data_IF_376457398113
#
_entry.id   IF_376457398113
#
_cell.length_a   1.000
_cell.length_b   1.000
_cell.length_c   1.000
_cell.angle_alpha   90.00
_cell.angle_beta   90.00
_cell.angle_gamma   90.00
#
_symmetry.space_group_name_H-M   'P 1'
#
loop_
_entity.id
_entity.type
_entity.pdbx_description
1 polymer ?
#
# COMPACT_ATOMS: atom_id res chain seq x y z
N UNK A 1 10.85 -3.22 49.31
CA UNK A 1 10.21 -2.28 50.29
C UNK A 1 10.91 -0.88 50.19
N UNK A 2 9.87 -0.18 49.35
CA UNK A 2 10.08 1.07 49.60
C UNK A 2 9.05 2.17 49.18
N UNK A 3 8.24 3.05 50.53
CA UNK A 3 7.70 3.99 50.63
C UNK A 3 7.12 4.59 49.89
N UNK A 4 5.85 4.81 49.86
CA UNK A 4 5.21 6.07 49.68
C UNK A 4 5.33 7.34 49.86
N UNK A 5 5.01 8.32 49.19
CA UNK A 5 4.53 9.73 49.67
C UNK A 5 3.45 10.39 48.83
N UNK A 6 2.12 10.20 49.72
CA UNK A 6 1.25 11.60 49.65
C UNK A 6 1.52 12.72 48.53
N UNK A 7 1.37 13.81 47.94
CA UNK A 7 0.46 14.81 48.31
C UNK A 7 -0.39 15.47 47.33
N UNK A 8 -1.64 16.19 47.37
CA UNK A 8 -2.52 16.64 46.71
C UNK A 8 -1.70 18.04 45.80
N UNK A 9 -2.40 18.40 44.62
CA UNK A 9 -2.97 19.73 44.46
C UNK A 9 -4.14 19.67 43.63
N UNK A 10 -5.35 19.76 43.84
CA UNK A 10 -6.32 21.09 43.52
C UNK A 10 -6.95 21.35 42.45
N UNK A 11 -8.49 21.26 42.65
CA UNK A 11 -9.14 21.79 41.66
C UNK A 11 -9.01 23.32 40.76
N UNK A 12 -9.71 23.12 39.30
CA UNK A 12 -10.16 24.40 38.93
C UNK A 12 -11.00 24.31 38.15
N UNK A 13 -12.28 25.08 38.14
CA UNK A 13 -13.49 24.68 37.91
C UNK A 13 -13.27 25.32 36.68
N UNK A 14 -14.25 24.98 35.41
CA UNK A 14 -14.55 25.87 34.29
C UNK A 14 -16.09 26.23 34.19
N UNK A 15 -16.79 27.75 34.33
CA UNK A 15 -17.54 28.45 33.76
C UNK A 15 -18.83 27.74 33.39
N UNK A 16 -19.70 28.52 33.96
CA UNK A 16 -20.95 28.30 33.72
C UNK A 16 -21.41 29.55 32.47
N UNK A 17 -21.61 29.25 31.15
CA UNK A 17 -22.15 30.15 29.88
C UNK A 17 -23.40 30.15 30.21
N UNK A 18 -24.15 31.43 30.08
CA UNK A 18 -25.70 31.47 29.95
C UNK A 18 -26.49 31.28 29.06
N UNK A 19 -26.90 30.35 28.40
CA UNK A 19 -27.65 30.56 27.37
C UNK A 19 -29.15 31.10 26.94
N UNK A 20 -29.92 31.90 26.18
CA UNK A 20 -31.04 31.92 26.00
C UNK A 20 -32.23 31.67 25.96
N UNK A 21 -33.50 31.95 25.83
CA UNK A 21 -34.92 30.90 26.12
C UNK A 21 -34.69 30.29 24.53
N UNK A 22 -35.14 29.56 24.65
CA UNK A 22 -35.62 28.70 23.52
C UNK A 22 -36.66 29.08 22.60
N UNK A 23 -36.57 29.18 21.62
CA UNK A 23 -37.80 29.29 20.18
C UNK A 23 -38.13 27.67 19.66
N UNK A 24 -39.83 27.29 20.44
CA UNK A 24 -40.35 26.66 19.23
C UNK A 24 -40.50 26.56 18.44
N UNK A 25 -40.18 25.15 17.63
CA UNK A 25 -39.98 25.20 16.20
C UNK A 25 -41.29 24.95 15.35
N UNK A 26 -41.48 25.41 14.76
CA UNK A 26 -42.88 25.83 13.78
C UNK A 26 -42.63 24.39 12.95
N UNK A 27 -44.16 24.03 12.88
CA UNK A 27 -44.21 22.85 12.02
C UNK A 27 -43.90 23.30 10.52
N UNK A 28 -42.50 22.70 9.82
CA UNK A 28 -42.78 22.86 8.48
C UNK A 28 -42.79 21.75 7.99
N UNK A 29 -43.71 21.68 6.64
CA UNK A 29 -44.01 20.39 5.75
C UNK A 29 -42.45 20.05 5.36
N UNK A 30 -42.63 18.60 4.86
CA UNK A 30 -42.25 17.90 4.17
C UNK A 30 -41.64 17.73 2.65
N UNK A 31 -40.29 18.65 2.29
CA UNK A 31 -39.99 18.63 0.74
C UNK A 31 -40.06 17.25 1.21
N UNK A 32 -39.74 16.98 -1.01
CA UNK A 32 -40.11 15.86 -1.59
C UNK A 32 -38.28 15.76 -1.43
N UNK A 33 -38.15 14.02 -0.74
CA UNK A 33 -37.10 13.46 -0.81
C UNK A 33 -36.59 13.70 -2.06
N UNK A 34 -34.70 14.73 -2.12
CA UNK A 34 -34.28 14.22 -3.13
C UNK A 34 -33.06 12.97 -2.88
N UNK A 35 -33.37 12.20 -4.27
CA UNK A 35 -32.53 11.22 -4.18
C UNK A 35 -31.03 11.33 -4.35
N UNK A 36 -30.80 10.52 -3.56
CA UNK A 36 -29.43 10.50 -3.75
C UNK A 36 -28.74 10.68 -5.21
N UNK A 37 -27.79 10.86 -5.40
CA UNK A 37 -27.17 10.54 -7.21
C UNK A 37 -26.83 9.09 -6.71
N UNK A 38 -26.60 7.84 -7.45
CA UNK A 38 -25.98 6.84 -7.46
C UNK A 38 -25.09 6.92 -7.06
N UNK A 39 -24.37 6.78 -5.97
CA UNK A 39 -23.51 6.22 -5.38
C UNK A 39 -22.61 5.14 -6.81
N UNK A 40 -21.93 5.54 -7.41
CA UNK A 40 -20.73 5.02 -8.49
C UNK A 40 -19.86 4.77 -7.71
N UNK A 41 -20.13 2.53 -8.10
CA UNK A 41 -19.68 1.72 -6.60
C UNK A 41 -18.13 1.96 -7.21
N UNK A 42 -17.60 2.37 -5.47
CA UNK A 42 -15.88 2.12 -5.78
C UNK A 42 -15.38 1.53 -6.63
N UNK A 43 -14.32 1.47 -7.26
CA UNK A 43 -13.54 1.24 -8.08
C UNK A 43 -12.87 -0.22 -7.39
N UNK A 44 -13.36 -1.44 -7.88
CA UNK A 44 -12.83 -2.92 -6.67
C UNK A 44 -11.47 -2.73 -6.56
N UNK A 45 -11.79 -2.72 -5.65
CA UNK A 45 -10.03 -3.20 -4.47
C UNK A 45 -9.06 -3.95 -5.43
N UNK A 46 -8.02 -3.21 -5.82
CA UNK A 46 -6.76 -3.91 -6.27
C UNK A 46 -5.36 -3.60 -7.41
N UNK A 47 -6.59 -3.21 -8.17
CA UNK A 47 -4.76 -2.72 -9.51
C UNK A 47 -3.96 -1.63 -8.46
N UNK A 48 -2.84 -1.44 -8.63
CA UNK A 48 -1.63 -0.17 -8.67
C UNK A 48 -1.74 0.18 -10.01
N UNK A 49 -2.04 1.75 -9.81
CA UNK A 49 -1.82 2.65 -10.99
C UNK A 49 -0.60 3.15 -10.84
N UNK A 50 -0.05 3.22 -10.54
CA UNK A 50 1.61 4.37 -10.34
C UNK A 50 2.74 3.36 -9.98
N UNK A 51 4.18 3.37 -10.48
CA UNK A 51 5.09 3.30 -9.77
C UNK A 51 6.36 3.81 -10.33
N UNK A 52 7.27 4.63 -9.43
CA UNK A 52 8.39 5.47 -10.42
C UNK A 52 9.87 4.42 -10.25
N UNK A 53 10.38 4.76 -11.36
CA UNK A 53 11.55 4.72 -11.37
C UNK A 53 12.97 5.18 -10.25
N UNK A 54 13.69 5.14 -10.48
CA UNK A 54 14.92 5.50 -9.43
C UNK A 54 15.32 7.01 -9.95
N UNK A 55 15.13 6.85 -10.91
CA UNK A 55 15.25 8.47 -11.66
C UNK A 55 13.91 9.68 -10.96
N UNK A 56 12.80 8.59 -10.48
CA UNK A 56 11.37 9.60 -10.27
C UNK A 56 11.00 9.45 -11.34
N UNK A 57 11.20 9.05 -12.43
CA UNK A 57 9.81 9.34 -13.74
C UNK A 57 8.64 7.94 -13.17
N UNK A 58 7.81 8.66 -13.38
CA UNK A 58 6.79 8.22 -13.04
C UNK A 58 5.84 6.63 -14.39
N UNK A 59 5.65 5.47 -13.86
CA UNK A 59 5.51 4.42 -14.76
C UNK A 59 4.40 4.19 -14.34
N UNK A 60 3.41 4.05 -15.30
CA UNK A 60 2.12 2.64 -15.44
C UNK A 60 2.84 1.77 -14.58
N UNK A 61 1.78 1.60 -13.59
CA UNK A 61 2.32 -0.24 -13.09
C UNK A 61 1.93 -1.05 -13.69
N UNK A 62 0.88 -1.18 -14.50
CA UNK A 62 0.91 -2.17 -15.80
C UNK A 62 1.66 -2.40 -16.37
N UNK A 63 3.18 -1.45 -16.70
CA UNK A 63 3.96 -1.47 -17.43
C UNK A 63 4.93 -2.30 -17.05
N UNK A 64 5.33 -2.48 -15.82
CA UNK A 64 6.04 -3.47 -15.04
C UNK A 64 5.57 -4.89 -15.51
N UNK A 65 4.08 -5.18 -15.69
CA UNK A 65 3.70 -6.65 -16.40
C UNK A 65 4.49 -7.38 -16.61
N UNK A 66 4.77 -8.74 -16.99
CA UNK A 66 5.47 -9.45 -17.58
C UNK A 66 6.51 -10.17 -16.95
N UNK A 67 7.53 -11.16 -18.07
CA UNK A 67 9.01 -11.83 -17.84
C UNK A 67 10.05 -11.25 -17.43
N UNK A 68 10.71 -11.50 -16.34
CA UNK A 68 12.05 -11.18 -16.01
C UNK A 68 12.74 -12.28 -15.75
N UNK A 69 13.64 -12.38 -16.45
CA UNK A 69 14.97 -13.23 -15.92
C UNK A 69 16.29 -12.55 -15.70
N UNK A 70 16.86 -13.66 -14.83
CA UNK A 70 18.35 -12.94 -14.03
C UNK A 70 18.84 -13.85 -13.53
N UNK A 71 19.92 -14.34 -12.75
CA UNK A 71 20.83 -14.93 -11.59
C UNK A 71 19.86 -16.34 -11.66
N UNK A 72 19.56 -16.82 -12.94
CA UNK A 72 19.31 -18.38 -12.75
C UNK A 72 17.63 -18.07 -12.12
N UNK A 73 16.84 -16.88 -12.56
CA UNK A 73 15.75 -16.50 -11.53
C UNK A 73 14.33 -16.44 -12.51
N UNK A 74 13.56 -16.72 -12.91
CA UNK A 74 12.35 -16.30 -13.74
C UNK A 74 11.28 -15.42 -12.51
N UNK A 75 11.14 -13.98 -12.41
CA UNK A 75 10.12 -13.39 -12.00
C UNK A 75 9.14 -12.98 -12.92
N UNK A 76 7.82 -13.34 -12.48
CA UNK A 76 7.03 -12.87 -13.41
C UNK A 76 6.41 -11.70 -12.64
N UNK A 77 5.67 -10.44 -12.95
CA UNK A 77 5.32 -9.51 -12.35
C UNK A 77 3.82 -9.79 -13.31
N UNK A 78 2.77 -9.67 -12.49
CA UNK A 78 1.35 -9.34 -13.05
C UNK A 78 0.66 -8.44 -12.79
N UNK A 79 -0.04 -7.01 -13.65
CA UNK A 79 -0.64 -6.34 -13.52
C UNK A 79 -1.66 -6.38 -12.68
N UNK A 80 -2.44 -6.95 -12.32
CA UNK A 80 -3.27 -6.78 -10.92
C UNK A 80 -2.44 -6.93 -9.67
N UNK A 81 -1.58 -6.88 -9.51
CA UNK A 81 -0.32 -7.02 -8.08
C UNK A 81 -0.20 -7.97 -7.70
N UNK A 82 0.08 -8.93 -8.42
CA UNK A 82 0.78 -10.21 -7.71
C UNK A 82 1.76 -10.86 -8.90
N UNK A 83 2.99 -11.75 -7.98
CA UNK A 83 3.43 -12.14 -8.93
C UNK A 83 4.36 -13.62 -8.57
N UNK A 84 5.01 -13.85 -9.37
CA UNK A 84 5.35 -15.44 -9.36
C UNK A 84 6.96 -15.81 -9.38
N UNK A 85 8.03 -16.21 -8.53
CA UNK A 85 9.04 -15.97 -8.95
C UNK A 85 9.45 -17.50 -9.05
N UNK A 86 10.56 -18.23 -10.43
CA UNK A 86 10.91 -19.18 -10.05
C UNK A 86 12.82 -19.40 -9.83
N UNK A 87 13.21 -19.96 -8.90
CA UNK A 87 14.40 -20.31 -8.88
C UNK A 87 14.69 -21.39 -9.31
N UNK A 88 15.73 -21.71 -10.59
CA UNK A 88 16.63 -22.53 -11.19
C UNK A 88 17.87 -22.95 -10.24
N UNK A 89 18.31 -23.98 -9.41
CA UNK A 89 19.72 -24.12 -8.55
C UNK A 89 19.62 -26.20 -8.71
N UNK A 90 20.47 -26.17 -9.13
CA UNK A 90 20.93 -27.79 -9.11
C UNK A 90 20.03 -28.60 -9.86
N UNK A 91 19.91 -28.40 -10.40
CA UNK A 91 18.31 -29.30 -11.50
C UNK A 91 17.46 -28.78 -10.51
N UNK A 92 17.07 -28.50 -9.74
CA UNK A 92 15.57 -28.53 -8.78
C UNK A 92 15.07 -26.99 -9.03
N UNK A 93 13.48 -26.69 -8.76
CA UNK A 93 13.09 -25.18 -9.11
C UNK A 93 12.39 -25.13 -8.09
N UNK A 94 12.26 -24.09 -7.29
CA UNK A 94 12.00 -23.61 -6.16
C UNK A 94 11.51 -21.90 -6.81
N UNK A 95 9.53 -22.09 -6.37
CA UNK A 95 8.75 -21.12 -6.58
C UNK A 95 8.17 -20.67 -5.15
N UNK A 96 8.02 -19.15 -5.40
CA UNK A 96 7.34 -18.65 -4.74
C UNK A 96 6.62 -17.33 -5.32
N UNK A 97 5.52 -17.24 -4.43
CA UNK A 97 4.25 -16.10 -5.10
C UNK A 97 3.99 -15.57 -4.04
N UNK A 98 3.58 -14.63 -4.23
CA UNK A 98 2.98 -13.35 -3.47
C UNK A 98 2.09 -11.79 -3.99
N UNK A 99 2.24 -10.71 -3.45
CA UNK A 99 1.84 -9.01 -4.11
C UNK A 99 3.10 -8.68 -4.09
N UNK A 100 2.72 -7.78 -5.27
CA UNK A 100 3.69 -6.49 -5.57
C UNK A 100 3.16 -5.13 -5.17
N UNK A 101 4.16 -4.15 -4.73
CA UNK A 101 3.50 -3.45 -4.54
C UNK A 101 4.91 -1.68 -4.49
N UNK A 102 4.47 -0.56 -4.75
CA UNK A 102 5.39 0.03 -4.25
C UNK A 102 6.09 0.81 -3.43
N UNK A 103 7.11 0.91 -3.08
CA UNK A 103 7.51 0.97 -1.12
C UNK A 103 8.28 2.64 -1.62
N UNK A 104 8.26 3.48 -2.53
CA UNK A 104 8.92 4.65 -2.18
C UNK A 104 9.42 4.64 -3.95
N UNK A 105 9.87 5.84 -4.38
CA UNK A 105 10.52 6.58 -4.79
C UNK A 105 11.52 5.30 -5.64
N UNK A 106 11.03 4.75 -7.05
CA UNK A 106 12.38 3.49 -7.54
C UNK A 106 11.82 2.17 -6.57
N UNK A 107 11.18 1.91 -5.66
CA UNK A 107 11.73 0.48 -5.23
C UNK A 107 9.61 0.20 -5.21
N UNK A 108 10.38 -1.12 -5.42
CA UNK A 108 8.95 -2.00 -5.40
C UNK A 108 9.50 -2.97 -4.31
N UNK A 109 8.41 -3.41 -3.95
CA UNK A 109 8.61 -4.46 -2.66
C UNK A 109 7.81 -5.69 -3.16
N UNK A 110 8.12 -6.52 -2.92
CA UNK A 110 7.59 -8.32 -3.28
C UNK A 110 7.18 -8.81 -1.86
N UNK A 111 5.99 -8.70 -1.15
CA UNK A 111 5.49 -9.50 -0.12
C UNK A 111 5.15 -11.38 -0.48
N UNK A 112 6.15 -12.18 -0.41
CA UNK A 112 5.39 -13.49 -0.49
C UNK A 112 4.06 -14.02 0.52
N UNK A 113 3.23 -14.17 0.12
CA UNK A 113 2.27 -14.76 0.41
C UNK A 113 2.37 -15.61 1.83
N UNK A 114 3.33 -16.70 1.49
CA UNK A 114 3.60 -17.92 3.09
C UNK A 114 4.82 -17.24 4.46
N UNK A 115 5.55 -16.19 3.03
CA UNK A 115 6.64 -15.74 4.37
C UNK A 115 6.54 -14.20 4.33
N UNK A 116 5.50 -13.41 4.62
CA UNK A 116 5.46 -11.76 4.45
C UNK A 116 6.38 -11.21 4.91
N UNK A 117 6.70 -11.67 6.25
CA UNK A 117 8.37 -10.94 7.19
C UNK A 117 9.52 -11.62 6.28
N UNK A 118 9.23 -11.78 5.15
CA UNK A 118 10.40 -11.95 4.20
C UNK A 118 10.74 -11.27 2.92
N UNK A 119 9.70 -9.80 3.20
CA UNK A 119 9.41 -8.96 1.92
C UNK A 119 10.63 -8.25 0.83
N UNK A 120 10.88 -8.75 0.10
CA UNK A 120 12.38 -7.99 -1.06
C UNK A 120 11.75 -7.21 -1.64
N UNK A 121 12.80 -5.90 -1.59
CA UNK A 121 12.90 -4.86 -2.33
C UNK A 121 13.95 -5.56 -3.37
N UNK A 122 13.21 -4.66 -4.42
CA UNK A 122 14.03 -4.23 -5.72
C UNK A 122 14.28 -3.17 -6.00
N UNK A 123 14.67 -2.56 -6.50
CA UNK A 123 14.88 -0.70 -7.63
C UNK A 123 14.44 -1.02 -8.61
N UNK A 124 13.32 -0.37 -9.06
CA UNK A 124 13.31 0.00 -10.14
C UNK A 124 14.00 0.38 -11.22
N UNK A 125 14.93 -0.21 -12.26
CA UNK A 125 15.43 0.55 -12.79
C UNK A 125 15.22 1.78 -14.04
N UNK A 126 14.06 0.93 -14.56
CA UNK A 126 12.84 1.29 -15.61
C UNK A 126 12.03 -0.13 -15.82
N UNK A 127 10.58 0.02 -16.64
CA UNK A 127 9.91 -0.88 -17.01
C UNK A 127 10.23 -2.18 -17.29
N UNK A 128 11.11 -2.55 -17.45
CA UNK A 128 11.78 -3.53 -18.18
C UNK A 128 13.03 -3.91 -17.60
N UNK A 129 13.69 -2.87 -16.87
CA UNK A 129 15.08 -3.66 -15.55
C UNK A 129 15.03 -3.07 -14.28
N UNK A 130 14.80 -4.42 -13.10
CA UNK A 130 14.59 -4.37 -11.55
C UNK A 130 16.16 -4.85 -11.49
N UNK A 131 16.89 -4.35 -10.13
CA UNK A 131 17.69 -4.24 -9.20
C UNK A 131 17.15 -4.82 -7.82
N UNK A 132 18.16 -6.02 -7.10
CA UNK A 132 18.13 -6.03 -5.45
C UNK A 132 18.76 -5.17 -5.11
N UNK A 133 18.24 -4.01 -4.03
CA UNK A 133 19.19 -3.60 -3.38
C UNK A 133 20.61 -3.17 -3.12
N UNK A 134 21.02 -4.92 -3.36
CA UNK A 134 22.40 -4.60 -2.61
C UNK A 134 22.83 -4.65 -4.35
N UNK A 135 22.34 -4.89 -5.75
CA UNK A 135 23.03 -4.33 -6.73
C UNK A 135 23.39 -6.02 -7.57
N UNK A 136 23.26 -7.11 -6.30
CA UNK A 136 23.74 -8.52 -6.58
C UNK A 136 22.71 -9.33 -7.65
N UNK A 137 21.70 -9.09 -7.69
CA UNK A 137 20.67 -9.91 -8.75
C UNK A 137 20.12 -8.50 -9.94
N UNK A 138 20.12 -8.59 -11.15
CA UNK A 138 19.40 -8.09 -11.89
C UNK A 138 18.78 -8.85 -12.92
N UNK A 139 17.26 -8.64 -12.55
CA UNK A 139 16.20 -8.87 -13.30
C UNK A 139 16.11 -8.24 -14.57
N UNK A 140 16.30 -8.38 -15.74
CA UNK A 140 15.39 -7.79 -17.19
C UNK A 140 14.49 -8.23 -17.71
N UNK A 141 13.46 -7.99 -18.62
CA UNK A 141 12.51 -8.46 -19.16
C UNK A 141 12.41 -9.15 -20.50
N UNK A 142 12.08 -10.77 -20.65
CA UNK A 142 12.51 -11.12 -21.86
C UNK A 142 10.99 -10.82 -22.57
N UNK A 143 11.80 -10.66 -24.32
CA UNK A 143 10.84 -10.09 -25.04
C UNK A 143 9.88 -10.99 -25.41
#
# INVERSE_FOLDING_TARGET
MTRSRLLCCALLAVGLAACKPAQTPQATTPAPASTPPAQTPPPATGALAEISDKQGVVIAASALAGDFEGNASTLVIEADGEYRQTLKAGGAELTSSGTWSPAGTGVMLLTPTDKAAQAVRFDVISADELRSQDGAYVFKRVH
#
